data_IF_092156530490
#
_entry.id   IF_092156530490
#
_cell.length_a   1.000
_cell.length_b   1.000
_cell.length_c   1.000
_cell.angle_alpha   90.00
_cell.angle_beta   90.00
_cell.angle_gamma   90.00
#
_symmetry.space_group_name_H-M   'P 1'
#
loop_
_entity.id
_entity.type
_entity.pdbx_description
1 polymer ?
#
# COMPACT_ATOMS: atom_id res chain seq x y z
N UNK A 1 -6.34 -5.05 -14.62
CA UNK A 1 -5.86 -3.95 -14.30
C UNK A 1 -7.12 -2.99 -13.17
N UNK A 2 -8.19 -3.27 -13.40
CA UNK A 2 -9.26 -2.57 -12.46
C UNK A 2 -9.24 -2.72 -11.28
N UNK A 3 -9.25 -4.33 -11.19
CA UNK A 3 -8.64 -5.48 -10.00
C UNK A 3 -7.58 -4.83 -9.16
N UNK A 4 -6.06 -4.71 -10.11
CA UNK A 4 -5.46 -3.95 -9.19
C UNK A 4 -5.30 -2.97 -8.76
N UNK A 5 -6.06 -2.05 -9.62
CA UNK A 5 -6.07 -0.37 -9.23
C UNK A 5 -6.66 -0.10 -7.80
N UNK A 6 -8.20 -1.08 -8.12
CA UNK A 6 -9.07 -1.52 -6.78
C UNK A 6 -8.31 -1.68 -5.49
N UNK A 7 -7.34 -2.88 -5.88
CA UNK A 7 -6.48 -3.00 -4.59
C UNK A 7 -5.23 -2.01 -4.28
N UNK A 8 -5.23 -2.10 -4.96
CA UNK A 8 -4.07 -0.59 -4.98
C UNK A 8 -4.72 0.50 -4.13
N UNK A 9 -5.64 0.83 -4.13
CA UNK A 9 -6.16 1.51 -3.77
C UNK A 9 -6.92 1.52 -2.22
N UNK A 10 -7.05 0.22 -2.06
CA UNK A 10 -7.25 -0.75 -0.21
C UNK A 10 -6.16 -0.27 0.63
N UNK A 11 -4.87 -0.80 -0.49
CA UNK A 11 -4.01 -0.41 0.42
C UNK A 11 -3.26 0.75 0.72
N UNK A 12 -3.46 1.94 0.09
CA UNK A 12 -3.09 3.24 0.06
C UNK A 12 -4.22 3.75 1.12
N UNK A 13 -5.45 3.53 1.23
CA UNK A 13 -6.32 3.72 2.25
C UNK A 13 -5.67 2.90 3.91
N UNK A 14 -5.50 1.77 3.68
CA UNK A 14 -4.64 0.93 4.80
C UNK A 14 -3.83 1.87 5.58
N UNK A 15 -2.49 1.94 4.43
CA UNK A 15 -1.46 2.91 4.71
C UNK A 15 -1.64 4.07 5.74
N UNK A 16 -2.42 4.56 5.01
CA UNK A 16 -2.79 6.41 5.50
C UNK A 16 -3.99 5.74 7.42
N UNK A 17 -4.25 4.87 7.22
CA UNK A 17 -5.18 4.41 8.93
C UNK A 17 -4.10 3.93 9.56
N UNK A 18 -3.09 2.88 8.97
CA UNK A 18 -2.27 2.54 9.99
C UNK A 18 -1.11 3.81 10.62
N UNK A 19 -0.69 4.95 9.30
CA UNK A 19 -0.12 6.14 9.95
C UNK A 19 -0.50 6.86 11.08
N UNK A 20 -2.08 7.49 10.73
CA UNK A 20 -2.95 8.12 12.00
C UNK A 20 -3.04 7.18 12.83
N UNK A 21 -3.14 5.89 13.19
CA UNK A 21 -3.38 4.92 14.26
C UNK A 21 -2.09 5.31 15.16
N UNK A 22 -0.66 5.16 14.30
CA UNK A 22 0.46 4.68 14.57
C UNK A 22 0.84 6.49 15.29
N UNK A 23 -0.01 7.68 14.94
CA UNK A 23 0.36 8.75 15.48
C UNK A 23 -0.33 8.57 16.64
N UNK A 24 -1.57 8.65 16.58
CA UNK A 24 -2.65 8.71 17.79
C UNK A 24 -2.14 7.57 19.09
N UNK A 25 -1.55 6.58 18.97
CA UNK A 25 -1.21 5.63 19.36
C UNK A 25 -0.41 6.00 21.16
N UNK A 26 -0.67 5.89 21.91
CA UNK A 26 -0.09 6.36 23.40
C UNK A 26 0.73 5.18 23.56
N UNK A 27 0.55 3.41 23.58
CA UNK A 27 1.35 2.75 23.59
C UNK A 27 2.74 2.39 22.66
N UNK A 28 3.56 2.48 23.12
CA UNK A 28 4.84 2.30 22.14
C UNK A 28 4.65 0.74 21.42
N UNK A 29 4.39 -0.39 21.81
CA UNK A 29 4.06 -1.12 21.04
C UNK A 29 3.05 -1.39 19.95
N UNK A 30 2.06 -0.02 20.42
CA UNK A 30 0.88 -0.50 19.15
C UNK A 30 1.75 0.50 17.94
N UNK A 31 2.62 1.91 18.38
CA UNK A 31 2.76 2.44 17.65
C UNK A 31 3.80 1.82 16.49
N UNK A 32 4.38 0.95 17.07
CA UNK A 32 5.95 -0.20 16.42
C UNK A 32 5.15 -0.59 15.56
N UNK A 33 3.80 -1.56 16.18
CA UNK A 33 2.98 -2.23 14.75
C UNK A 33 2.31 -1.60 13.89
N UNK A 34 2.16 -0.26 13.88
CA UNK A 34 1.34 0.24 12.90
C UNK A 34 1.97 0.90 12.10
N UNK A 35 3.25 1.31 12.52
CA UNK A 35 4.43 1.42 11.63
C UNK A 35 4.97 0.64 10.68
N UNK A 36 4.96 -0.42 11.49
CA UNK A 36 5.58 -2.21 10.79
C UNK A 36 4.71 -2.27 9.57
N UNK A 37 3.80 -2.33 9.80
CA UNK A 37 2.17 -2.82 8.84
C UNK A 37 2.40 -1.94 7.93
N UNK A 38 2.44 -0.48 8.02
CA UNK A 38 2.05 0.29 7.15
C UNK A 38 3.23 0.50 6.18
N UNK A 39 4.41 0.16 6.70
CA UNK A 39 5.51 -0.33 5.49
C UNK A 39 5.56 -1.51 5.01
N UNK A 40 5.08 -2.18 5.45
CA UNK A 40 4.88 -3.45 4.62
C UNK A 40 3.36 -3.65 3.41
N UNK A 41 2.30 -2.48 3.61
CA UNK A 41 1.45 -2.38 2.87
C UNK A 41 1.78 -1.59 1.52
N UNK A 42 3.39 -0.30 1.87
CA UNK A 42 3.85 0.58 0.95
C UNK A 42 4.75 -0.60 0.35
N UNK A 43 5.56 -1.64 0.72
CA UNK A 43 5.87 -2.82 -0.32
C UNK A 43 5.09 -3.26 -1.41
N UNK A 44 3.97 -4.05 -0.82
CA UNK A 44 2.73 -4.73 -1.75
C UNK A 44 2.13 -3.30 -2.76
N UNK A 45 2.22 -2.48 -1.91
CA UNK A 45 1.60 -1.29 -3.31
C UNK A 45 2.36 -0.95 -4.28
N UNK A 46 3.85 -1.24 -3.16
CA UNK A 46 4.93 -0.60 -4.52
C UNK A 46 5.09 -2.48 -6.04
N UNK A 47 4.55 -3.54 -5.32
CA UNK A 47 4.72 -4.48 -6.50
C UNK A 47 3.65 -4.16 -7.49
N UNK A 48 1.77 -3.68 -6.77
CA UNK A 48 0.94 -3.90 -7.82
C UNK A 48 1.44 -2.42 -9.01
N UNK A 49 2.16 -1.43 -8.40
CA UNK A 49 2.40 -0.13 -9.55
C UNK A 49 3.77 -1.12 -10.34
N UNK A 50 4.34 -1.77 -9.96
CA UNK A 50 5.26 -2.02 -10.75
C UNK A 50 4.85 -2.99 -12.40
N UNK A 51 3.90 -3.91 -11.68
CA UNK A 51 2.55 -4.83 -12.42
C UNK A 51 2.06 -4.08 -13.00
N UNK A 52 1.13 -3.05 -12.75
CA UNK A 52 0.59 -2.11 -13.43
C UNK A 52 1.35 -1.78 -14.54
N UNK A 53 2.75 -0.93 -14.34
CA UNK A 53 3.27 -0.37 -15.63
C UNK A 53 3.96 -1.48 -16.53
N UNK A 54 3.84 -2.34 -16.01
CA UNK A 54 4.55 -3.53 -17.03
C UNK A 54 3.64 -3.92 -17.92
N UNK A 55 1.97 -3.90 -17.26
CA UNK A 55 0.78 -4.45 -18.04
C UNK A 55 0.89 -3.13 -19.38
N UNK A 56 1.00 -1.99 -18.72
CA UNK A 56 0.91 -0.65 -19.78
C UNK A 56 1.31 -1.22 -20.65
N UNK A 57 3.13 -1.20 -19.92
CA UNK A 57 4.29 -0.61 -21.25
C UNK A 57 3.52 -2.61 -22.48
N UNK A 58 3.21 -3.14 -21.95
CA UNK A 58 2.55 -4.76 -22.93
C UNK A 58 1.80 -4.39 -24.31
N UNK A 59 0.64 -3.45 -23.27
CA UNK A 59 -0.95 -2.85 -23.86
C UNK A 59 -0.20 -1.78 -24.88
N UNK A 60 0.66 -0.98 -24.68
CA UNK A 60 1.13 -0.05 -25.19
C UNK A 60 1.95 -0.36 -27.02
N UNK A 61 2.47 -1.76 -26.90
CA UNK A 61 3.47 -2.21 -27.18
C UNK A 61 2.54 -3.30 -28.84
N UNK A 62 1.48 -3.67 -28.36
CA UNK A 62 0.40 -4.22 -29.38
C UNK A 62 -0.17 -3.50 -30.34
#
# INVERSE_FOLDING_TARGET
MKDILAHLETLRVNIAKCEELERSAKSDIKRSVFRRTAAHYRVLAGELERALAEMQAKDAAE
#
